data_IF_740587489629
#
_entry.id   IF_740587489629
#
_cell.length_a   1.000
_cell.length_b   1.000
_cell.length_c   1.000
_cell.angle_alpha   90.00
_cell.angle_beta   90.00
_cell.angle_gamma   90.00
#
_symmetry.space_group_name_H-M   'P 1'
#
loop_
_entity.id
_entity.type
_entity.pdbx_description
1 polymer ?
#
# COMPACT_ATOMS: atom_id res chain seq x y z
N UNK A 1 40.28 26.54 -23.78
CA UNK A 1 40.39 26.07 -22.27
C UNK A 1 39.14 25.34 -22.16
N UNK A 2 39.53 23.63 -21.93
CA UNK A 2 38.64 22.61 -21.68
C UNK A 2 38.03 23.08 -20.73
N UNK A 3 36.37 23.26 -20.31
CA UNK A 3 35.85 23.54 -19.50
C UNK A 3 35.76 21.83 -18.46
N UNK A 4 36.18 21.69 -17.67
CA UNK A 4 36.45 20.70 -16.61
C UNK A 4 35.14 20.15 -16.04
N UNK A 5 34.48 19.38 -16.69
CA UNK A 5 33.24 18.61 -15.93
C UNK A 5 33.61 18.24 -14.51
N UNK A 6 33.33 18.89 -13.65
CA UNK A 6 33.49 18.11 -11.94
C UNK A 6 32.07 17.43 -11.35
N UNK A 7 32.28 15.89 -11.82
CA UNK A 7 31.45 15.34 -11.48
C UNK A 7 31.18 14.41 -10.02
N UNK A 8 31.56 14.82 -8.87
CA UNK A 8 31.80 14.43 -7.92
C UNK A 8 30.56 14.51 -6.66
N UNK A 9 30.32 15.42 -6.70
CA UNK A 9 29.33 15.78 -5.43
C UNK A 9 27.67 15.77 -5.92
N UNK A 10 27.49 15.94 -7.10
CA UNK A 10 25.76 15.96 -7.61
C UNK A 10 25.63 14.64 -7.44
N UNK A 11 26.55 13.79 -8.55
CA UNK A 11 26.26 12.07 -8.80
C UNK A 11 26.38 11.29 -7.55
N UNK A 12 26.51 12.06 -6.36
CA UNK A 12 26.92 10.81 -4.70
C UNK A 12 26.06 11.86 -4.39
N UNK A 13 25.05 12.66 -4.53
CA UNK A 13 23.49 13.13 -4.01
C UNK A 13 22.69 12.50 -4.40
N UNK A 14 22.54 12.80 -5.78
CA UNK A 14 21.44 11.33 -6.76
C UNK A 14 21.21 10.57 -6.32
N UNK A 15 22.57 9.67 -6.30
CA UNK A 15 23.05 7.84 -6.06
C UNK A 15 22.89 7.65 -4.37
N UNK A 16 22.61 8.41 -3.60
CA UNK A 16 22.08 8.53 -2.36
C UNK A 16 21.10 8.64 -2.40
N UNK A 17 20.39 9.85 -2.91
CA UNK A 17 19.13 10.08 -2.67
C UNK A 17 18.00 8.70 -3.52
N UNK A 18 18.25 8.29 -4.31
CA UNK A 18 17.87 7.16 -5.24
C UNK A 18 17.55 6.06 -4.13
N UNK A 19 18.90 5.71 -3.65
CA UNK A 19 18.94 4.42 -2.50
C UNK A 19 17.93 4.96 -1.28
N UNK A 20 18.25 5.83 -0.79
CA UNK A 20 17.10 6.45 0.09
C UNK A 20 15.51 6.61 0.16
N UNK A 21 15.36 6.68 -1.22
CA UNK A 21 13.68 6.54 -1.36
C UNK A 21 13.77 4.98 -1.97
N UNK A 22 14.54 4.14 -2.73
CA UNK A 22 13.80 3.19 -2.71
C UNK A 22 14.34 2.32 -1.08
N UNK A 23 15.01 2.44 -0.61
CA UNK A 23 15.17 1.93 1.51
C UNK A 23 13.38 2.01 1.63
N UNK A 24 13.07 3.19 1.98
CA UNK A 24 11.94 3.94 2.49
C UNK A 24 10.83 3.03 2.34
N UNK A 25 10.67 3.29 0.61
CA UNK A 25 9.72 2.53 0.27
C UNK A 25 9.75 1.16 0.45
N UNK A 26 10.55 0.30 0.24
CA UNK A 26 10.72 -1.33 0.96
C UNK A 26 10.16 -1.49 1.76
N UNK A 27 10.82 -0.33 2.83
CA UNK A 27 10.40 -0.56 4.41
C UNK A 27 8.75 -0.22 4.89
N UNK A 28 8.31 0.73 3.65
CA UNK A 28 7.20 1.20 4.58
C UNK A 28 6.11 0.11 3.54
N UNK A 29 6.03 -0.05 2.77
CA UNK A 29 5.43 -1.06 1.38
C UNK A 29 5.31 -2.57 1.84
N UNK A 30 6.79 -3.23 1.77
CA UNK A 30 7.15 -4.24 2.11
C UNK A 30 7.25 -5.06 4.02
N UNK A 31 7.93 -4.41 4.22
CA UNK A 31 8.93 -4.94 5.35
C UNK A 31 7.44 -4.68 6.53
N UNK A 32 7.23 -3.37 6.55
CA UNK A 32 5.83 -2.97 7.78
C UNK A 32 4.62 -4.07 7.89
N UNK A 33 4.05 -3.74 6.01
CA UNK A 33 2.60 -4.73 6.30
C UNK A 33 2.72 -6.27 6.70
N UNK A 34 4.53 -6.49 6.24
CA UNK A 34 4.42 -8.20 6.69
C UNK A 34 4.98 -8.07 8.01
N UNK A 35 5.65 -7.04 9.04
CA UNK A 35 5.72 -7.30 10.27
C UNK A 35 4.43 -6.90 11.08
N UNK A 36 3.51 -6.29 10.31
CA UNK A 36 2.16 -6.04 10.89
C UNK A 36 1.63 -6.94 10.88
N UNK A 37 1.21 -7.69 9.65
CA UNK A 37 0.68 -9.36 9.55
C UNK A 37 1.62 -10.30 10.67
N UNK A 38 2.45 -10.58 10.69
CA UNK A 38 3.27 -11.11 11.84
C UNK A 38 3.03 -10.56 13.10
N UNK A 39 2.66 -9.39 13.75
CA UNK A 39 2.27 -9.12 14.87
C UNK A 39 0.93 -9.33 15.19
N UNK A 40 0.28 -8.65 14.48
CA UNK A 40 -1.60 -9.78 14.69
C UNK A 40 -1.67 -10.72 14.88
N UNK A 41 -0.17 -11.50 14.06
CA UNK A 41 -0.89 -12.75 14.12
C UNK A 41 -0.44 -13.64 15.74
N UNK A 42 0.54 -12.75 15.90
CA UNK A 42 1.34 -12.95 17.62
C UNK A 42 0.10 -13.16 18.69
N UNK A 43 -0.47 -11.50 18.30
CA UNK A 43 -1.17 -11.02 19.41
C UNK A 43 -2.71 -11.85 19.44
N UNK A 44 -2.78 -12.49 18.51
CA UNK A 44 -4.23 -13.39 18.00
C UNK A 44 -4.05 -14.42 18.79
N UNK A 45 -3.04 -15.31 18.00
CA UNK A 45 -2.54 -16.99 18.28
C UNK A 45 -2.00 -16.99 19.15
N UNK A 46 -0.95 -16.38 19.88
CA UNK A 46 -0.55 -16.85 21.26
C UNK A 46 -0.93 -15.98 22.52
N UNK A 47 -1.12 -17.53 23.40
CA UNK A 47 -1.57 -16.46 24.47
C UNK A 47 -0.31 -16.00 25.33
N UNK A 48 -0.31 -14.73 25.54
CA UNK A 48 0.49 -14.11 26.21
C UNK A 48 0.31 -13.27 27.65
N UNK A 49 1.19 -12.63 28.42
CA UNK A 49 0.93 -12.34 29.63
C UNK A 49 0.04 -10.92 29.06
N UNK A 50 -0.38 -10.13 30.20
CA UNK A 50 -1.31 -8.74 29.83
C UNK A 50 0.03 -7.87 29.48
N UNK A 51 0.93 -7.58 30.10
CA UNK A 51 2.21 -6.95 29.99
C UNK A 51 2.72 -7.26 28.45
N UNK A 52 2.68 -8.41 28.31
CA UNK A 52 3.30 -8.47 26.50
C UNK A 52 2.38 -8.43 25.65
N UNK A 53 1.32 -8.97 26.19
CA UNK A 53 0.09 -7.79 25.11
C UNK A 53 -0.17 -6.65 24.85
N UNK A 54 0.48 -6.04 25.84
CA UNK A 54 0.15 -4.26 25.38
C UNK A 54 1.32 -4.17 24.62
N UNK A 55 2.63 -4.77 25.07
CA UNK A 55 3.94 -4.47 24.37
C UNK A 55 3.55 -4.22 22.70
N UNK A 56 3.00 -5.79 22.32
CA UNK A 56 3.00 -6.01 20.81
C UNK A 56 1.51 -5.26 20.30
N UNK A 57 0.65 -4.91 21.18
CA UNK A 57 -0.67 -3.87 20.87
C UNK A 57 0.03 -2.71 20.62
N UNK A 58 1.04 -2.20 20.88
CA UNK A 58 1.56 -0.72 21.05
C UNK A 58 2.28 -1.07 19.55
N UNK A 59 3.12 -1.92 19.71
CA UNK A 59 4.23 -2.47 18.46
C UNK A 59 3.47 -2.40 16.54
N UNK A 60 1.80 -2.99 16.95
CA UNK A 60 1.05 -3.14 15.85
C UNK A 60 0.43 -1.59 15.49
N UNK A 61 0.13 -1.03 16.64
CA UNK A 61 -0.01 0.36 16.47
C UNK A 61 0.99 1.59 15.74
N UNK A 62 2.45 1.30 16.63
CA UNK A 62 3.39 1.83 15.31
C UNK A 62 3.46 1.21 14.17
N UNK A 63 3.40 -0.13 14.03
CA UNK A 63 3.88 -0.42 12.21
C UNK A 63 2.66 -0.52 11.41
N UNK A 64 1.74 -0.16 11.94
CA UNK A 64 0.51 0.14 11.21
C UNK A 64 0.54 2.13 10.89
N UNK A 65 1.02 2.54 11.04
CA UNK A 65 1.53 4.25 11.48
C UNK A 65 2.29 4.36 10.33
N UNK A 66 3.36 2.93 9.70
CA UNK A 66 4.35 2.97 9.37
C UNK A 66 3.97 2.85 7.69
N UNK A 67 3.02 1.66 7.78
CA UNK A 67 2.65 1.13 6.79
C UNK A 67 1.61 2.10 5.43
N UNK A 68 2.20 2.12 4.60
CA UNK A 68 1.54 3.25 3.44
C UNK A 68 1.08 2.25 1.91
N UNK A 69 0.85 0.89 2.04
CA UNK A 69 1.18 0.05 1.12
C UNK A 69 0.13 0.54 -0.05
N UNK A 70 -1.16 0.59 0.26
CA UNK A 70 -2.42 1.12 -0.47
C UNK A 70 -2.22 2.26 -1.29
N UNK A 71 -1.47 3.39 -0.44
CA UNK A 71 -1.31 4.72 -0.98
C UNK A 71 -0.12 4.55 -1.63
N UNK A 72 1.17 3.73 -2.04
CA UNK A 72 2.11 3.51 -2.70
C UNK A 72 0.94 2.97 -3.98
N UNK A 73 0.57 1.88 -3.79
CA UNK A 73 -0.04 1.76 -4.77
C UNK A 73 -1.10 2.36 -6.08
N UNK A 74 -1.64 3.25 -5.11
CA UNK A 74 -2.50 4.03 -5.89
C UNK A 74 -1.94 5.22 -6.53
N UNK A 75 -0.42 5.53 -6.14
CA UNK A 75 0.35 6.25 -6.54
C UNK A 75 1.02 5.82 -7.74
N UNK A 76 1.37 4.36 -7.84
CA UNK A 76 2.05 3.83 -9.16
C UNK A 76 0.81 3.42 -9.77
N UNK A 77 -0.28 3.22 -9.61
CA UNK A 77 -1.84 3.35 -10.66
C UNK A 77 -1.66 4.52 -11.13
N UNK A 78 -1.84 5.76 -10.52
CA UNK A 78 -1.65 7.03 -11.08
C UNK A 78 -0.56 7.67 -11.93
N UNK A 79 0.72 7.42 -11.24
CA UNK A 79 2.01 7.57 -12.46
C UNK A 79 1.73 6.77 -13.65
N UNK A 80 1.61 5.64 -13.54
CA UNK A 80 1.43 4.45 -14.60
C UNK A 80 0.13 5.30 -15.82
N UNK A 81 -0.91 6.06 -15.27
CA UNK A 81 -2.02 6.45 -16.30
C UNK A 81 -1.53 7.45 -16.68
N UNK A 82 -0.99 8.92 -16.30
CA UNK A 82 -0.12 9.45 -16.94
C UNK A 82 1.03 9.70 -18.17
N UNK A 83 1.58 8.02 -18.01
CA UNK A 83 2.32 8.27 -19.19
C UNK A 83 2.06 8.21 -20.10
N UNK A 84 0.81 7.36 -20.56
CA UNK A 84 0.09 7.33 -21.77
C UNK A 84 -0.39 8.88 -22.21
N UNK A 85 -0.68 9.54 -21.48
CA UNK A 85 -0.80 11.13 -21.93
C UNK A 85 0.17 12.31 -21.85
N UNK A 86 1.45 11.85 -21.04
CA UNK A 86 2.89 12.26 -21.55
C UNK A 86 3.15 11.98 -22.79
N UNK A 87 3.39 10.35 -22.98
CA UNK A 87 4.16 9.96 -24.58
C UNK A 87 3.35 10.61 -25.36
N UNK A 88 1.77 10.44 -25.72
CA UNK A 88 0.91 11.28 -26.88
C UNK A 88 1.37 12.82 -26.67
N UNK A 89 1.52 13.55 -25.66
CA UNK A 89 1.70 14.91 -26.01
C UNK A 89 3.40 15.17 -26.44
N UNK A 90 4.45 14.96 -26.25
CA UNK A 90 5.49 14.85 -26.18
C UNK A 90 5.62 14.21 -27.96
N UNK A 91 5.07 13.54 -28.23
CA UNK A 91 5.13 12.79 -29.98
C UNK A 91 4.33 13.97 -30.40
N UNK A 92 3.07 14.24 -29.78
CA UNK A 92 2.18 14.85 -31.10
C UNK A 92 2.50 16.61 -31.92
N UNK A 93 3.75 16.27 -31.02
CA UNK A 93 4.29 18.21 -31.40
C UNK A 93 5.53 17.77 -33.04
N UNK A 94 6.01 16.53 -32.87
CA UNK A 94 7.07 16.30 -33.72
C UNK A 94 6.61 15.30 -34.71
N UNK A 95 5.47 14.25 -34.37
CA UNK A 95 5.25 13.26 -35.52
C UNK A 95 4.30 14.14 -36.39
N UNK A 96 3.54 15.12 -36.02
CA UNK A 96 2.62 15.77 -36.90
C UNK A 96 3.13 15.58 -38.92
N UNK A 97 4.51 16.07 -39.00
CA UNK A 97 5.17 16.24 -40.44
C UNK A 97 5.51 14.49 -40.64
N UNK A 98 5.78 13.94 -39.71
CA UNK A 98 6.20 12.39 -39.90
C UNK A 98 4.93 11.46 -40.87
N UNK A 99 4.04 12.00 -40.09
CA UNK A 99 2.41 10.78 -40.42
C UNK A 99 2.31 10.82 -41.66
N UNK A 100 2.64 11.92 -42.44
CA UNK A 100 2.29 11.64 -44.53
C UNK A 100 3.29 10.97 -44.98
N UNK A 101 4.62 10.57 -44.38
CA UNK A 101 5.67 9.27 -44.58
C UNK A 101 5.31 8.05 -44.41
N UNK A 102 4.78 8.12 -43.00
CA UNK A 102 4.50 6.75 -42.41
C UNK A 102 2.96 6.41 -43.13
N UNK A 103 2.28 7.13 -43.09
CA UNK A 103 0.68 6.85 -43.93
C UNK A 103 1.26 6.16 -45.37
N UNK A 104 1.96 6.53 -46.18
CA UNK A 104 3.15 6.09 -47.38
C UNK A 104 3.52 4.88 -47.46
N UNK A 105 4.13 4.53 -46.39
CA UNK A 105 4.85 3.51 -45.81
C UNK A 105 4.27 2.10 -45.19
N UNK A 106 2.79 2.45 -45.40
CA UNK A 106 2.04 1.65 -44.65
C UNK A 106 0.95 1.71 -45.82
N UNK A 107 0.75 2.30 -46.86
CA UNK A 107 -0.16 1.70 -48.40
C UNK A 107 1.08 0.99 -49.06
N UNK A 108 2.66 1.09 -48.94
CA UNK A 108 3.15 -0.05 -49.77
C UNK A 108 3.32 -1.04 -49.24
N UNK A 109 2.39 -1.44 -48.23
CA UNK A 109 2.65 -2.64 -47.04
C UNK A 109 3.81 -2.84 -46.19
N UNK A 110 5.15 -2.39 -46.14
CA UNK A 110 6.33 -2.56 -45.83
C UNK A 110 5.87 -2.40 -44.24
N UNK A 111 5.14 -1.66 -44.01
CA UNK A 111 4.51 -1.12 -42.38
C UNK A 111 3.06 -1.67 -42.54
N UNK A 112 3.25 -2.87 -41.07
CA UNK A 112 1.68 -3.08 -40.33
C UNK A 112 1.09 -1.54 -39.59
N UNK A 113 -0.50 -1.47 -39.65
CA UNK A 113 -1.19 -0.64 -39.11
C UNK A 113 -0.34 -0.37 -37.33
N UNK A 114 -0.11 -1.19 -36.88
CA UNK A 114 0.13 -1.10 -35.74
C UNK A 114 1.54 -0.40 -35.19
N UNK A 115 2.35 -0.42 -36.49
CA UNK A 115 3.80 0.47 -36.18
C UNK A 115 3.56 1.96 -36.90
N UNK A 116 2.52 2.50 -37.39
CA UNK A 116 2.23 3.41 -38.30
C UNK A 116 2.73 4.81 -37.09
N UNK A 117 2.56 4.49 -35.90
CA UNK A 117 2.81 5.89 -34.61
C UNK A 117 4.02 5.77 -34.40
N UNK A 118 4.57 7.46 -34.56
CA UNK A 118 5.85 7.33 -33.85
C UNK A 118 6.59 7.40 -32.68
N UNK A 119 5.66 7.12 -31.14
CA UNK A 119 5.88 6.56 -30.24
C UNK A 119 4.64 6.28 -29.64
N UNK A 120 4.00 5.33 -29.53
CA UNK A 120 2.84 5.12 -28.45
C UNK A 120 3.12 3.84 -27.25
N UNK A 121 3.17 4.47 -25.73
CA UNK A 121 3.05 3.60 -24.77
C UNK A 121 1.83 3.43 -23.88
N UNK A 122 1.16 2.25 -24.23
CA UNK A 122 -0.34 1.94 -23.43
C UNK A 122 -0.05 1.05 -22.51
N UNK A 123 -0.45 1.80 -21.50
CA UNK A 123 -0.59 1.41 -19.63
C UNK A 123 -1.56 0.24 -19.90
N UNK A 124 -1.15 -0.75 -19.96
CA UNK A 124 -1.91 -1.84 -19.55
C UNK A 124 -1.92 -2.56 -18.09
N UNK A 125 -2.78 -2.29 -17.07
CA UNK A 125 -2.90 -2.66 -15.78
C UNK A 125 -2.99 -4.55 -16.14
N UNK A 126 -2.27 -4.83 -15.51
CA UNK A 126 -2.17 -6.26 -14.80
C UNK A 126 -3.20 -6.54 -13.47
N UNK A 127 -3.22 -7.92 -13.90
CA UNK A 127 -4.20 -8.59 -12.40
C UNK A 127 -3.42 -8.63 -10.96
N UNK A 128 -2.11 -8.40 -11.18
CA UNK A 128 -1.37 -8.26 -9.89
C UNK A 128 -1.75 -6.92 -9.47
N UNK A 129 -2.24 -6.08 -9.83
CA UNK A 129 -1.99 -4.72 -9.07
C UNK A 129 -2.97 -4.73 -8.52
N UNK A 130 -4.49 -4.92 -8.53
CA UNK A 130 -6.03 -4.83 -8.21
C UNK A 130 -5.71 -6.35 -7.11
N UNK A 131 -4.79 -7.65 -7.42
CA UNK A 131 -4.73 -8.71 -5.92
C UNK A 131 -3.74 -7.62 -4.98
N UNK A 132 -2.93 -6.88 -5.63
CA UNK A 132 -2.23 -6.06 -4.39
C UNK A 132 -2.90 -4.95 -3.71
N UNK A 133 -3.70 -4.06 -4.32
CA UNK A 133 -4.27 -3.05 -3.67
C UNK A 133 -5.47 -3.64 -3.14
N UNK A 134 -6.35 -4.90 -3.37
CA UNK A 134 -7.19 -5.47 -2.32
C UNK A 134 -6.54 -5.99 -0.94
N UNK A 135 -6.01 -6.84 -1.47
CA UNK A 135 -4.87 -7.25 -0.14
C UNK A 135 -4.70 -6.22 1.05
N UNK A 136 -4.20 -5.27 0.66
CA UNK A 136 -3.77 -3.99 1.07
C UNK A 136 -4.93 -3.36 1.81
N UNK A 137 -6.16 -3.16 1.57
CA UNK A 137 -7.31 -3.07 1.69
C UNK A 137 -7.51 -3.55 3.03
N UNK A 138 -7.79 -4.91 2.50
CA UNK A 138 -8.32 -6.30 3.35
C UNK A 138 -7.15 -6.44 4.50
N UNK A 139 -6.25 -5.98 4.74
CA UNK A 139 -4.82 -6.13 5.41
C UNK A 139 -5.49 -5.13 6.35
N UNK A 140 -5.65 -3.51 5.98
CA UNK A 140 -5.92 -2.64 6.63
C UNK A 140 -7.24 -3.09 7.16
N UNK A 141 -8.56 -3.00 6.83
CA UNK A 141 -9.49 -3.45 7.51
C UNK A 141 -9.41 -4.68 8.36
N UNK A 142 -8.43 -5.59 8.24
CA UNK A 142 -8.52 -6.28 9.44
C UNK A 142 -7.89 -6.03 10.95
N UNK A 143 -6.83 -4.77 10.45
CA UNK A 143 -5.90 -4.25 11.64
C UNK A 143 -6.65 -3.18 11.92
N UNK A 144 -7.71 -2.80 11.61
CA UNK A 144 -8.70 -1.99 12.51
C UNK A 144 -9.59 -2.68 13.41
N UNK A 145 -10.20 -3.30 12.84
CA UNK A 145 -11.39 -4.56 13.46
C UNK A 145 -10.54 -5.22 14.79
N UNK A 146 -9.29 -5.95 14.46
CA UNK A 146 -8.73 -6.46 15.45
C UNK A 146 -8.31 -5.88 16.45
N UNK A 147 -7.44 -4.25 16.08
CA UNK A 147 -7.71 -3.31 17.26
C UNK A 147 -8.73 -2.55 18.05
N UNK A 148 -9.44 -2.49 17.30
CA UNK A 148 -10.82 -1.76 18.20
C UNK A 148 -11.21 -2.85 19.27
N UNK A 149 -11.23 -4.45 18.46
CA UNK A 149 -11.50 -5.28 19.86
C UNK A 149 -10.41 -5.51 20.63
N UNK A 150 -9.26 -5.47 20.59
CA UNK A 150 -8.39 -5.73 21.80
C UNK A 150 -8.43 -4.40 22.52
N UNK A 151 -8.63 -3.04 21.92
CA UNK A 151 -8.50 -2.13 22.84
C UNK A 151 -10.37 -1.89 23.78
N UNK A 152 -11.08 -2.61 23.57
CA UNK A 152 -12.60 -2.91 23.80
C UNK A 152 -12.07 -4.24 24.99
N UNK A 153 -11.57 -5.30 24.88
CA UNK A 153 -11.06 -6.14 25.71
C UNK A 153 -9.60 -5.58 27.04
N UNK A 154 -9.09 -4.83 26.26
CA UNK A 154 -8.26 -4.08 27.43
C UNK A 154 -8.69 -3.46 28.51
N UNK A 155 -10.02 -2.43 27.71
CA UNK A 155 -10.73 -1.19 28.62
C UNK A 155 -11.74 -2.27 29.53
N UNK A 156 -11.99 -3.19 29.65
CA UNK A 156 -12.97 -4.29 30.13
C UNK A 156 -12.68 -4.48 31.18
N UNK A 157 -11.09 -5.62 31.18
CA UNK A 157 -10.17 -6.26 32.09
C UNK A 157 -9.90 -5.14 33.15
N UNK A 158 -9.60 -3.32 32.50
CA UNK A 158 -9.17 -2.40 33.67
C UNK A 158 -10.24 -2.18 34.21
N UNK A 159 -11.48 -1.91 33.71
CA UNK A 159 -12.91 -1.80 34.69
C UNK A 159 -13.16 -2.94 35.65
N UNK A 160 -12.96 -4.19 35.25
CA UNK A 160 -13.24 -5.61 36.22
C UNK A 160 -12.17 -5.10 37.30
N UNK A 161 -10.88 -4.91 36.99
CA UNK A 161 -9.53 -4.05 38.21
C UNK A 161 -10.12 -3.42 39.02
N UNK A 162 -10.70 -2.49 38.64
CA UNK A 162 -11.21 -1.21 39.43
C UNK A 162 -12.85 -1.60 40.07
N UNK A 163 -13.33 -2.61 39.86
CA UNK A 163 -14.42 -2.71 40.57
C UNK A 163 -15.49 -2.24 40.23
N UNK A 164 -15.89 -1.59 38.61
CA UNK A 164 -16.49 -0.64 38.22
C UNK A 164 -17.05 -1.90 37.25
N UNK A 165 -18.63 -2.05 37.72
CA UNK A 165 -19.58 -2.59 36.59
C UNK A 165 -19.27 -2.10 35.09
N UNK A 166 -18.72 -2.64 33.64
CA UNK A 166 -19.25 -2.27 32.47
C UNK A 166 -20.54 -1.91 32.43
N UNK A 167 -20.62 -0.88 32.25
CA UNK A 167 -21.98 -0.48 31.16
C UNK A 167 -22.49 -1.54 30.22
N UNK A 168 -23.70 -2.38 29.76
CA UNK A 168 -24.13 -2.73 28.84
C UNK A 168 -23.84 -2.16 27.48
N UNK A 169 -23.23 -2.30 26.38
CA UNK A 169 -23.27 -1.85 25.05
C UNK A 169 -24.16 -2.06 24.61
N UNK A 170 -25.32 -1.56 24.69
CA UNK A 170 -26.69 -1.93 23.74
C UNK A 170 -27.03 -0.88 22.32
N UNK A 171 -25.99 0.14 22.04
CA UNK A 171 -26.34 0.60 20.76
C UNK A 171 -25.27 0.97 19.94
N UNK A 172 -23.81 0.65 20.18
CA UNK A 172 -22.72 1.08 19.42
C UNK A 172 -21.92 0.26 18.84
N UNK A 173 -23.08 -1.13 18.19
CA UNK A 173 -22.33 -1.88 17.81
C UNK A 173 -23.06 -2.34 16.25
N UNK A 174 -23.83 -1.16 15.69
CA UNK A 174 -24.64 -1.23 14.51
C UNK A 174 -24.02 -1.55 13.37
N UNK A 175 -22.55 -0.95 12.97
CA UNK A 175 -22.07 -0.25 12.10
C UNK A 175 -21.04 -1.40 11.39
N UNK A 176 -20.98 -2.18 11.40
CA UNK A 176 -20.32 -3.40 11.00
C UNK A 176 -20.54 -5.08 10.63
N UNK A 177 -21.47 -5.37 9.66
CA UNK A 177 -22.12 -6.85 9.62
C UNK A 177 -20.63 -7.93 9.51
N UNK A 178 -20.70 -8.18 10.54
CA UNK A 178 -19.54 -9.61 10.86
C UNK A 178 -18.98 -9.55 12.54
N UNK A 179 -18.83 -8.22 12.95
CA UNK A 179 -18.56 -7.63 14.37
C UNK A 179 -19.14 -8.90 15.12
N UNK A 180 -20.07 -9.07 15.44
CA UNK A 180 -20.75 -9.72 16.45
C UNK A 180 -19.90 -11.50 16.39
N UNK A 181 -20.24 -12.02 14.84
CA UNK A 181 -19.05 -13.40 15.09
C UNK A 181 -17.87 -13.19 15.41
N UNK A 182 -17.12 -12.34 14.84
CA UNK A 182 -15.31 -11.98 15.64
C UNK A 182 -15.43 -12.10 16.54
N UNK A 183 -16.05 -11.20 17.07
CA UNK A 183 -16.19 -10.60 18.40
C UNK A 183 -15.83 -11.93 19.55
N UNK A 184 -17.34 -12.97 19.02
CA UNK A 184 -16.71 -13.91 19.60
C UNK A 184 -16.32 -14.98 19.71
N UNK A 185 -15.45 -15.38 18.70
CA UNK A 185 -14.64 -15.99 18.37
C UNK A 185 -13.28 -15.29 19.10
N UNK A 186 -12.93 -13.72 19.00
CA UNK A 186 -12.03 -13.23 19.52
C UNK A 186 -12.07 -13.69 20.88
N UNK A 187 -13.19 -13.07 21.22
CA UNK A 187 -13.23 -13.08 23.08
C UNK A 187 -13.44 -14.54 23.95
N UNK A 188 -13.60 -15.29 23.09
CA UNK A 188 -13.65 -16.72 23.60
C UNK A 188 -12.00 -17.39 23.63
N UNK A 189 -11.17 -16.89 23.15
CA UNK A 189 -9.57 -17.14 22.84
C UNK A 189 -8.77 -16.14 24.15
N UNK A 190 -9.22 -15.26 24.47
CA UNK A 190 -8.83 -14.47 25.17
C UNK A 190 -9.24 -14.66 26.86
N UNK A 191 -9.94 -15.34 27.20
CA UNK A 191 -10.87 -15.44 28.39
C UNK A 191 -10.45 -17.16 29.06
N UNK A 192 -9.50 -17.99 28.24
CA UNK A 192 -8.84 -19.13 28.66
C UNK A 192 -7.28 -19.02 28.68
#
# INVERSE_FOLDING_TARGET
AVEQWQPTTEVFLETLGMYLVVIILFLCTIAAPVLQCFALALLYFKRMSHAAQVYVYIAVEVISAWSYQEVYIIACVLGISQIETISRFLVGCHCNDLVPFFAALQETGVLEKEFAECFYSAANFEVAIYLLLSSGLYLSLITQIMMRTARVAFGQKRLRRDGVRPARPWLQYWMIPGYVVLRRLCTHRLEL
#
